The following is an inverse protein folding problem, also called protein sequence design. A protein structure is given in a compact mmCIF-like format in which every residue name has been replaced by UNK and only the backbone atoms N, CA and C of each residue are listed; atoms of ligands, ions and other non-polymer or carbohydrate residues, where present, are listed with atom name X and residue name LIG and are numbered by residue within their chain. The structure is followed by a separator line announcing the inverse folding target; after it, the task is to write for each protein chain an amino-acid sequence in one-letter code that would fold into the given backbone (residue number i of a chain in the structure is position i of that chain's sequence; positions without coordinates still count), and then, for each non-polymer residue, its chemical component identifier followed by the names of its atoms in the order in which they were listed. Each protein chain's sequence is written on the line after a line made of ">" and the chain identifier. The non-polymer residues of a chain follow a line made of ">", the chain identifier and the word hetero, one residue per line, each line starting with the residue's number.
data_IF_762284631911
#
_entry.id   IF_762284631911
#
_cell.length_a   1.000
_cell.length_b   1.000
_cell.length_c   1.000
_cell.angle_alpha   90.00
_cell.angle_beta   90.00
_cell.angle_gamma   90.00
#
_symmetry.space_group_name_H-M   'P 1'
#
loop_
_entity.id
_entity.type
_entity.pdbx_description
1 polymer ?
#
# COMPACT_ATOMS: atom_id res chain seq x y z
N UNK A 1 -40.37 0.21 57.68
CA UNK A 1 -38.60 0.44 57.16
C UNK A 1 -37.71 -0.54 56.80
N UNK A 2 -37.72 -2.19 57.79
CA UNK A 2 -37.02 -2.86 57.10
C UNK A 2 -37.57 -3.74 55.59
N UNK A 3 -38.26 -3.56 55.07
CA UNK A 3 -38.24 -4.42 53.62
C UNK A 3 -38.54 -3.46 52.56
N UNK A 4 -38.11 -2.02 52.74
CA UNK A 4 -37.59 -1.09 51.85
C UNK A 4 -36.60 -1.24 51.57
N UNK A 5 -35.38 -1.51 52.74
CA UNK A 5 -33.78 -1.17 52.85
C UNK A 5 -33.59 -2.74 52.17
N UNK A 6 -34.03 -3.85 52.10
CA UNK A 6 -33.42 -4.85 51.48
C UNK A 6 -34.09 -4.79 49.84
N UNK A 7 -34.94 -4.11 49.85
CA UNK A 7 -35.67 -3.64 48.28
C UNK A 7 -34.05 -2.56 47.62
N UNK A 8 -34.17 -1.77 48.10
CA UNK A 8 -33.13 -0.97 47.59
C UNK A 8 -31.52 -1.51 47.50
N UNK A 9 -31.09 -2.79 48.13
CA UNK A 9 -30.11 -3.71 48.50
C UNK A 9 -30.34 -4.20 47.24
N UNK A 10 -31.41 -4.87 46.80
CA UNK A 10 -31.30 -6.00 45.62
C UNK A 10 -30.91 -5.07 44.12
N UNK A 11 -31.85 -3.73 44.35
CA UNK A 11 -31.45 -2.91 43.56
C UNK A 11 -30.26 -2.26 42.89
N UNK A 12 -29.55 -2.29 44.20
CA UNK A 12 -28.05 -1.60 43.72
C UNK A 12 -27.55 -2.86 43.70
N UNK A 13 -27.62 -4.09 44.18
CA UNK A 13 -26.70 -5.18 43.53
C UNK A 13 -27.10 -5.83 42.37
N UNK A 14 -28.07 -5.47 41.84
CA UNK A 14 -28.55 -5.69 40.16
C UNK A 14 -28.20 -4.80 39.33
N UNK A 15 -27.40 -3.54 39.44
CA UNK A 15 -27.08 -2.91 38.62
C UNK A 15 -25.67 -2.85 38.45
N UNK A 16 -24.69 -3.43 39.57
CA UNK A 16 -23.17 -4.15 39.04
C UNK A 16 -22.67 -5.07 38.36
N UNK A 17 -23.62 -5.61 38.03
CA UNK A 17 -23.81 -6.79 37.25
C UNK A 17 -23.20 -6.90 36.07
N UNK A 18 -23.38 -5.55 35.18
CA UNK A 18 -23.04 -5.45 33.47
C UNK A 18 -21.92 -4.45 33.36
N UNK A 19 -20.98 -4.91 34.11
CA UNK A 19 -19.91 -4.72 33.29
C UNK A 19 -19.50 -6.20 31.82
N UNK A 20 -20.47 -5.96 30.89
CA UNK A 20 -19.51 -6.58 30.00
C UNK A 20 -18.30 -6.07 29.59
N UNK A 21 -17.66 -7.61 30.04
CA UNK A 21 -16.02 -7.22 29.51
C UNK A 21 -16.10 -7.56 27.91
N UNK A 22 -16.30 -6.51 27.41
CA UNK A 22 -16.39 -6.56 26.06
C UNK A 22 -15.05 -7.27 25.30
N UNK A 23 -14.97 -8.24 25.08
CA UNK A 23 -13.67 -8.81 24.37
C UNK A 23 -13.49 -7.91 23.23
N UNK A 24 -12.36 -7.29 23.64
CA UNK A 24 -11.42 -6.71 22.75
C UNK A 24 -10.96 -7.61 21.28
N UNK A 25 -11.29 -7.96 20.50
CA UNK A 25 -10.76 -8.35 19.35
C UNK A 25 -9.62 -8.12 18.45
N UNK A 26 -8.36 -8.92 18.23
CA UNK A 26 -7.01 -8.51 17.55
C UNK A 26 -7.78 -8.55 16.21
N UNK A 27 -6.88 -7.78 15.58
CA UNK A 27 -6.99 -7.68 14.13
C UNK A 27 -5.33 -7.36 13.54
N UNK A 28 -4.59 -7.73 12.50
CA UNK A 28 -3.35 -7.44 12.41
C UNK A 28 -3.82 -7.32 11.07
N UNK A 29 -3.00 -5.79 10.06
CA UNK A 29 -2.77 -5.27 8.86
C UNK A 29 -1.52 -5.43 8.57
N UNK A 30 -1.19 -6.07 7.67
CA UNK A 30 0.12 -5.85 7.16
C UNK A 30 0.05 -5.00 5.90
N UNK A 31 1.17 -3.64 6.31
CA UNK A 31 0.84 -2.21 4.91
C UNK A 31 1.56 -3.21 3.97
N UNK A 32 1.54 -2.52 2.98
CA UNK A 32 2.71 -2.60 1.31
C UNK A 32 3.40 -2.15 1.02
N UNK A 33 3.86 -0.90 1.92
CA UNK A 33 4.88 -0.09 2.46
C UNK A 33 5.26 0.20 3.43
N UNK A 34 6.45 0.57 3.79
CA UNK A 34 6.92 1.43 5.33
C UNK A 34 5.80 2.71 5.34
N UNK A 35 5.44 3.15 7.09
CA UNK A 35 3.99 3.92 6.94
C UNK A 35 4.54 5.48 6.07
N UNK A 36 3.45 5.72 5.43
CA UNK A 36 3.66 7.10 4.54
C UNK A 36 2.06 7.49 4.50
N UNK A 37 2.30 8.59 3.52
CA UNK A 37 0.73 9.76 3.85
C UNK A 37 -0.60 8.56 3.06
N UNK A 38 -0.47 7.59 2.51
CA UNK A 38 -1.70 6.64 2.08
C UNK A 38 -1.81 5.90 3.21
N UNK A 39 -1.59 5.94 4.76
CA UNK A 39 -1.71 4.98 5.57
C UNK A 39 -2.38 5.61 6.92
N UNK A 40 -2.84 7.25 6.19
CA UNK A 40 -3.02 8.89 7.03
C UNK A 40 -4.80 8.36 7.92
N UNK A 41 -5.52 7.38 6.84
CA UNK A 41 -6.74 7.27 7.51
C UNK A 41 -6.61 6.06 8.46
N UNK A 42 -5.86 4.81 8.18
CA UNK A 42 -5.75 3.39 9.37
C UNK A 42 -4.74 4.22 10.72
N UNK A 43 -4.09 4.98 10.55
CA UNK A 43 -3.10 6.01 11.72
C UNK A 43 -4.01 7.01 12.66
N UNK A 44 -5.20 7.25 11.75
CA UNK A 44 -5.65 8.64 12.58
C UNK A 44 -6.85 7.85 13.15
N UNK A 45 -7.46 6.44 12.67
CA UNK A 45 -8.10 5.54 13.20
C UNK A 45 -7.80 4.78 14.76
N UNK A 46 -6.43 4.72 14.90
CA UNK A 46 -5.83 4.56 15.35
C UNK A 46 -5.48 5.29 16.82
N UNK A 47 -5.17 6.49 16.01
CA UNK A 47 -4.61 7.64 17.25
C UNK A 47 -5.99 8.27 17.88
N UNK A 48 -7.23 7.88 17.36
CA UNK A 48 -8.54 8.21 17.74
C UNK A 48 -9.07 7.30 18.17
N UNK A 49 -8.82 6.54 19.06
CA UNK A 49 -9.42 5.44 19.75
C UNK A 49 -10.35 4.46 18.62
N UNK A 50 -11.07 4.99 17.37
CA UNK A 50 -12.01 4.52 16.32
C UNK A 50 -11.90 3.19 16.46
N UNK A 51 -10.60 2.22 16.70
CA UNK A 51 -10.91 0.56 16.34
C UNK A 51 -11.42 0.59 17.96
N UNK A 52 -10.82 0.63 19.21
CA UNK A 52 -11.14 0.66 20.18
C UNK A 52 -12.42 0.49 20.51
N UNK A 53 -13.15 2.16 19.78
CA UNK A 53 -14.70 2.33 19.96
C UNK A 53 -15.46 1.50 19.55
N UNK A 54 -15.38 0.11 18.58
CA UNK A 54 -16.11 -0.63 18.00
C UNK A 54 -15.02 -2.14 18.39
N UNK A 55 -14.21 -1.86 19.29
CA UNK A 55 -13.82 -3.24 20.12
C UNK A 55 -12.76 -3.82 19.49
N UNK A 56 -12.15 -3.00 18.80
CA UNK A 56 -11.09 -3.82 17.87
C UNK A 56 -9.43 -3.50 18.91
N UNK A 57 -8.44 -4.01 18.61
CA UNK A 57 -7.34 -3.60 18.73
C UNK A 57 -6.24 -4.04 17.32
N UNK A 58 -6.00 -2.91 16.93
CA UNK A 58 -5.49 -3.02 15.31
C UNK A 58 -3.83 -2.72 15.49
N UNK A 59 -3.07 -4.26 15.17
CA UNK A 59 -1.94 -3.98 14.83
C UNK A 59 -1.47 -3.28 13.21
N UNK A 60 -0.29 -2.60 13.13
CA UNK A 60 -0.24 -2.46 11.78
C UNK A 60 1.14 -2.91 11.64
N UNK A 61 1.68 -3.77 10.78
CA UNK A 61 2.74 -4.30 10.33
C UNK A 61 3.46 -4.03 9.42
N UNK A 62 4.37 -3.52 9.47
CA UNK A 62 5.65 -2.98 7.51
C UNK A 62 6.20 -4.40 7.50
N UNK A 63 6.14 -4.02 5.81
CA UNK A 63 6.40 -5.56 5.34
C UNK A 63 7.83 -5.51 5.37
N UNK A 64 8.92 -6.73 5.49
CA UNK A 64 10.08 -6.93 5.08
C UNK A 64 10.50 -6.60 3.96
N UNK A 65 9.56 -7.41 3.21
CA UNK A 65 9.72 -7.63 1.30
C UNK A 65 8.16 -6.79 1.03
N UNK A 66 7.90 -6.17 0.03
CA UNK A 66 6.97 -5.39 -0.26
C UNK A 66 5.77 -6.26 -0.79
N UNK A 67 6.62 -7.58 -1.44
CA UNK A 67 5.62 -8.81 -2.37
C UNK A 67 5.07 -9.41 -0.79
N UNK A 68 5.28 -9.72 -0.11
CA UNK A 68 4.75 -10.69 1.11
C UNK A 68 3.24 -10.45 1.68
N UNK A 69 2.86 -8.94 1.80
CA UNK A 69 1.52 -9.22 2.78
C UNK A 69 0.38 -9.93 2.21
N UNK A 70 -0.14 -9.95 1.17
CA UNK A 70 -1.01 -10.72 0.32
C UNK A 70 -0.47 -12.41 0.62
N UNK A 71 0.49 -12.49 0.67
CA UNK A 71 0.62 -14.24 0.95
C UNK A 71 0.51 -14.48 2.60
N UNK A 72 1.62 -13.72 3.33
CA UNK A 72 0.75 -13.72 4.43
C UNK A 72 -0.22 -13.42 5.22
N UNK A 73 -1.39 -13.19 4.33
CA UNK A 73 -2.99 -13.11 4.66
C UNK A 73 -3.10 -14.42 3.77
N UNK A 74 -3.26 -15.27 2.99
CA UNK A 74 -3.48 -16.12 2.58
C UNK A 74 -2.65 -17.76 3.10
N UNK A 75 -1.67 -17.20 3.83
CA UNK A 75 -1.10 -18.19 4.89
C UNK A 75 -1.66 -18.00 6.38
N UNK A 76 -2.55 -17.14 6.42
CA UNK A 76 -3.43 -17.30 7.89
C UNK A 76 -2.11 -16.38 8.83
N UNK A 77 -1.08 -15.71 7.94
CA UNK A 77 -0.43 -15.10 9.56
C UNK A 77 -0.75 -13.74 9.54
N UNK A 78 -1.39 -13.13 8.95
CA UNK A 78 -1.95 -11.66 8.86
C UNK A 78 -3.51 -11.96 8.38
N UNK A 79 -4.21 -11.21 9.52
CA UNK A 79 -6.05 -11.09 9.02
C UNK A 79 -6.35 -10.02 7.74
N UNK A 80 -5.30 -9.11 7.24
CA UNK A 80 -5.28 -8.35 6.69
C UNK A 80 -4.07 -8.09 5.78
N UNK A 81 -4.39 -7.20 4.40
CA UNK A 81 -3.38 -6.89 3.99
C UNK A 81 -3.49 -5.57 2.92
N UNK A 82 -2.79 -4.49 3.06
CA UNK A 82 -2.71 -3.44 1.69
C UNK A 82 -1.91 -4.01 0.45
N UNK A 83 -2.65 -3.74 -0.48
CA UNK A 83 -2.21 -4.69 -1.68
C UNK A 83 -2.82 -3.61 -2.57
N UNK A 84 -2.78 -3.97 -4.42
CA UNK A 84 -2.57 -3.06 -5.57
C UNK A 84 -4.20 -3.90 -6.22
N UNK A 85 -4.85 -3.40 -6.61
CA UNK A 85 -5.64 -3.94 -7.52
C UNK A 85 -4.87 -4.91 -8.76
N UNK A 86 -4.28 -4.65 -9.66
CA UNK A 86 -3.57 -5.43 -10.45
C UNK A 86 -2.86 -6.65 -10.23
N UNK A 87 -2.40 -6.28 -8.43
CA UNK A 87 -1.24 -7.06 -8.00
C UNK A 87 -2.45 -8.32 -7.21
N UNK A 88 -3.63 -7.78 -6.62
CA UNK A 88 -4.79 -8.80 -6.39
C UNK A 88 -4.82 -9.71 -7.77
N UNK A 89 -5.48 -9.38 -8.73
CA UNK A 89 -5.80 -9.81 -10.21
C UNK A 89 -4.98 -11.19 -10.64
N UNK A 90 -3.86 -10.72 -10.25
CA UNK A 90 -2.29 -11.50 -10.92
C UNK A 90 -2.56 -12.85 -9.63
N UNK A 91 -2.03 -12.52 -8.06
CA UNK A 91 -2.26 -13.46 -7.13
C UNK A 91 -3.39 -14.48 -7.61
N UNK A 92 -4.63 -13.83 -7.62
CA UNK A 92 -6.03 -14.48 -7.85
C UNK A 92 -6.21 -16.06 -9.12
N UNK A 93 -6.07 -15.06 -9.78
CA UNK A 93 -5.36 -16.27 -10.85
C UNK A 93 -3.96 -16.98 -10.76
N UNK A 94 -3.20 -16.65 -10.06
CA UNK A 94 -2.08 -17.73 -9.80
C UNK A 94 -2.27 -18.75 -8.77
N UNK A 95 -3.95 -18.58 -8.43
CA UNK A 95 -4.33 -19.07 -7.12
C UNK A 95 -4.27 -18.79 -5.86
N UNK A 96 -3.65 -17.36 -5.26
CA UNK A 96 -3.68 -17.05 -4.16
C UNK A 96 -5.07 -16.92 -3.84
N UNK A 97 -5.07 -17.37 -2.61
CA UNK A 97 -6.64 -17.65 -1.77
C UNK A 97 -7.13 -16.20 -1.09
N UNK A 98 -7.12 -14.83 -1.91
CA UNK A 98 -7.69 -13.94 -1.28
C UNK A 98 -8.31 -13.29 -1.89
N UNK A 99 -9.13 -12.55 -1.55
CA UNK A 99 -10.03 -11.41 -2.18
C UNK A 99 -9.64 -9.76 -1.29
N UNK A 100 -10.64 -9.28 -2.34
CA UNK A 100 -10.60 -7.57 -1.62
C UNK A 100 -12.02 -7.32 -0.52
N UNK A 101 -11.48 -6.79 0.49
CA UNK A 101 -13.04 -6.60 1.16
C UNK A 101 -13.31 -5.41 1.35
N UNK A 102 -12.46 -4.04 0.67
CA UNK A 102 -12.42 -2.94 0.99
C UNK A 102 -11.36 -1.73 0.07
N UNK A 103 -11.74 -0.76 -0.39
CA UNK A 103 -10.65 0.16 -0.75
C UNK A 103 -10.32 1.14 -0.25
N UNK A 104 -8.59 0.98 0.36
CA UNK A 104 -8.37 2.42 0.98
C UNK A 104 -8.01 3.80 -0.20
N UNK A 105 -7.46 3.42 -1.08
CA UNK A 105 -7.46 4.48 -2.05
C UNK A 105 -8.43 4.30 -3.60
N UNK A 106 -8.79 5.00 -3.87
CA UNK A 106 -9.83 4.64 -5.11
C UNK A 106 -9.52 5.16 -6.34
N UNK A 107 -7.94 5.61 -6.41
CA UNK A 107 -7.70 6.10 -7.24
C UNK A 107 -5.84 5.46 -7.86
N UNK A 108 -5.21 5.51 -9.24
CA UNK A 108 -3.96 4.78 -9.55
C UNK A 108 -3.07 5.77 -8.52
N UNK A 109 -2.19 5.54 -8.00
CA UNK A 109 -1.22 6.02 -7.38
C UNK A 109 0.34 5.93 -8.20
N UNK A 110 0.29 5.11 -8.66
CA UNK A 110 1.83 4.25 -9.25
C UNK A 110 1.76 4.99 -10.08
N UNK A 111 3.36 5.29 -10.60
CA UNK A 111 3.76 6.01 -12.38
C UNK A 111 5.21 5.78 -11.98
N UNK A 112 5.35 5.90 -13.48
CA UNK A 112 7.40 5.93 -13.75
C UNK A 112 7.67 7.36 -13.49
N UNK A 113 8.66 7.17 -12.71
CA UNK A 113 9.70 8.35 -11.82
C UNK A 113 10.79 8.31 -12.96
N UNK A 114 11.36 9.76 -13.63
CA UNK A 114 12.64 9.96 -13.57
C UNK A 114 12.82 11.15 -12.99
N UNK A 115 14.30 11.59 -12.76
CA UNK A 115 14.97 12.67 -12.86
C UNK A 115 14.34 14.00 -13.63
N UNK A 116 13.92 14.69 -12.99
CA UNK A 116 13.07 16.31 -13.75
C UNK A 116 13.97 16.81 -15.48
N UNK A 117 15.52 16.63 -14.22
CA UNK A 117 16.66 17.18 -15.40
C UNK A 117 17.56 16.72 -16.04
N UNK A 118 17.47 15.50 -16.23
CA UNK A 118 17.63 14.22 -16.67
C UNK A 118 17.52 13.65 -17.76
N UNK A 119 18.00 12.71 -19.02
CA UNK A 119 17.90 12.47 -20.40
C UNK A 119 16.67 12.44 -20.67
N UNK A 120 15.93 11.34 -19.84
CA UNK A 120 14.91 11.16 -20.32
C UNK A 120 13.60 11.65 -20.49
N UNK A 121 12.91 12.21 -21.15
CA UNK A 121 11.73 13.24 -21.33
C UNK A 121 10.58 12.62 -21.94
N UNK A 122 10.70 11.34 -22.23
CA UNK A 122 9.44 10.58 -22.91
C UNK A 122 9.74 9.41 -22.56
N UNK A 123 8.51 8.33 -22.40
CA UNK A 123 8.81 6.65 -22.29
C UNK A 123 9.66 6.14 -23.57
N UNK A 124 9.75 6.65 -24.60
CA UNK A 124 10.71 6.59 -25.52
C UNK A 124 12.11 6.35 -25.32
N UNK A 125 12.55 7.43 -24.42
CA UNK A 125 13.92 7.55 -24.52
C UNK A 125 14.84 6.60 -22.86
N UNK A 126 13.41 5.41 -22.95
CA UNK A 126 13.29 4.37 -21.93
C UNK A 126 14.77 3.40 -22.60
N UNK A 127 14.49 3.35 -23.70
CA UNK A 127 15.49 2.38 -24.52
C UNK A 127 16.77 2.10 -23.93
N UNK A 128 17.31 0.76 -23.77
CA UNK A 128 18.57 0.44 -23.52
C UNK A 128 18.89 0.93 -21.96
N UNK A 129 17.60 1.32 -21.23
CA UNK A 129 17.77 2.02 -19.53
C UNK A 129 17.78 1.12 -18.54
N UNK A 130 18.00 1.32 -17.08
CA UNK A 130 17.84 1.00 -16.27
C UNK A 130 16.72 1.06 -15.84
N UNK A 131 15.53 0.59 -15.17
CA UNK A 131 14.68 0.60 -14.94
C UNK A 131 14.24 -0.43 -13.73
N UNK A 132 14.37 0.82 -12.28
CA UNK A 132 14.14 -0.04 -11.23
C UNK A 132 12.63 -0.37 -10.20
N UNK A 133 12.42 -1.41 -10.01
CA UNK A 133 10.61 -2.04 -9.75
C UNK A 133 10.89 -2.83 -8.13
N UNK A 134 9.88 -2.53 -7.37
CA UNK A 134 9.80 -3.14 -6.24
C UNK A 134 9.17 -4.35 -5.95
N UNK A 135 7.47 -3.85 -6.76
CA UNK A 135 6.32 -4.91 -6.38
C UNK A 135 6.55 -6.32 -7.53
N UNK A 136 6.52 -7.34 -8.20
CA UNK A 136 7.05 -8.28 -8.62
C UNK A 136 5.88 -8.39 -9.73
N UNK A 137 5.84 -8.38 -10.96
CA UNK A 137 4.36 -9.45 -11.63
C UNK A 137 3.48 -7.72 -11.85
N UNK A 138 3.43 -7.13 -11.24
CA UNK A 138 2.39 -5.98 -11.11
C UNK A 138 3.00 -4.41 -11.97
N UNK A 139 4.05 -4.39 -11.22
CA UNK A 139 5.28 -3.26 -12.02
C UNK A 139 5.31 -3.68 -12.71
N UNK A 140 5.93 -4.37 -13.59
CA UNK A 140 6.58 -5.05 -14.71
C UNK A 140 5.30 -5.23 -15.87
N UNK A 141 4.02 -5.14 -15.36
CA UNK A 141 2.64 -5.62 -16.35
C UNK A 141 2.28 -3.48 -16.77
N UNK A 142 2.62 -3.22 -15.98
CA UNK A 142 2.10 -1.77 -15.87
C UNK A 142 3.05 -0.95 -16.91
N UNK A 143 4.30 -1.19 -16.46
CA UNK A 143 5.43 -0.62 -17.79
C UNK A 143 5.52 -1.53 -19.42
N UNK A 144 5.22 -2.73 -19.08
CA UNK A 144 4.98 -3.14 -20.10
C UNK A 144 3.41 -2.63 -21.16
N UNK A 145 2.79 -2.38 -20.65
CA UNK A 145 1.76 -1.66 -21.29
C UNK A 145 2.20 -0.25 -21.69
N UNK A 146 3.15 0.64 -20.54
CA UNK A 146 3.04 2.31 -20.99
C UNK A 146 4.49 2.08 -22.12
N UNK A 147 5.26 0.97 -22.57
CA UNK A 147 6.22 0.58 -23.55
C UNK A 147 5.91 0.43 -24.67
N UNK A 148 4.61 -0.80 -24.79
CA UNK A 148 4.07 -1.47 -25.83
C UNK A 148 3.21 0.43 -26.95
N UNK A 149 3.08 1.19 -26.10
CA UNK A 149 2.10 2.79 -26.76
C UNK A 149 3.23 3.10 -27.74
N UNK A 150 4.65 3.07 -27.27
CA UNK A 150 6.07 3.71 -28.14
C UNK A 150 7.01 2.54 -28.66
N UNK A 151 6.13 1.66 -28.78
CA UNK A 151 6.81 0.70 -29.71
C UNK A 151 7.73 -0.27 -29.15
N UNK A 152 8.00 -0.16 -27.54
CA UNK A 152 9.35 -0.97 -27.08
C UNK A 152 8.46 -1.91 -26.47
N UNK A 153 9.66 -3.21 -25.98
CA UNK A 153 9.33 -4.37 -25.34
C UNK A 153 10.27 -4.32 -24.36
N UNK A 154 9.40 -5.31 -23.38
CA UNK A 154 10.44 -5.18 -21.65
C UNK A 154 11.87 -5.93 -22.13
N UNK A 155 12.28 -6.16 -23.44
CA UNK A 155 13.79 -6.50 -23.70
C UNK A 155 14.64 -5.76 -23.90
N UNK A 156 13.66 -4.48 -24.15
CA UNK A 156 14.36 -3.24 -24.84
C UNK A 156 15.21 -2.40 -23.50
N UNK A 157 14.54 -2.61 -21.99
CA UNK A 157 14.94 -2.10 -20.58
C UNK A 157 15.25 -3.22 -19.95
N UNK A 158 16.23 -2.65 -18.80
CA UNK A 158 17.19 -3.33 -18.37
C UNK A 158 16.45 -3.57 -16.80
N UNK A 159 15.38 -4.14 -16.30
CA UNK A 159 14.87 -4.10 -14.78
C UNK A 159 15.60 -4.61 -13.99
N UNK A 160 15.80 -3.49 -12.43
CA UNK A 160 16.51 -4.34 -11.36
C UNK A 160 15.64 -4.19 -10.65
N UNK A 161 15.12 -5.03 -9.44
CA UNK A 161 14.73 -4.92 -8.22
C UNK A 161 15.77 -4.58 -7.52
N UNK A 162 15.23 -3.46 -6.77
CA UNK A 162 15.15 -2.41 -5.76
C UNK A 162 14.92 -2.43 -4.87
N UNK A 163 14.01 -3.01 -4.20
CA UNK A 163 12.92 -3.38 -2.86
C UNK A 163 12.61 -1.91 -2.46
N UNK A 164 12.68 -1.23 -1.04
CA UNK A 164 11.83 -0.17 -0.65
C UNK A 164 12.84 1.21 -1.51
N UNK A 165 13.70 0.70 -2.44
CA UNK A 165 14.95 2.01 -2.60
C UNK A 165 14.88 2.65 -3.67
N UNK A 166 13.20 3.17 -3.87
CA UNK A 166 12.83 3.68 -5.23
C UNK A 166 13.44 5.51 -5.55
N UNK A 167 13.07 5.92 -4.79
CA UNK A 167 13.83 7.60 -4.86
C UNK A 167 15.17 7.28 -4.37
N UNK A 168 15.69 6.80 -3.31
CA UNK A 168 17.06 6.75 -3.23
C UNK A 168 18.06 5.91 -4.76
N UNK A 169 17.59 4.99 -5.40
CA UNK A 169 18.26 4.63 -5.97
C UNK A 169 18.00 5.42 -7.40
N UNK A 170 17.16 6.13 -7.42
CA UNK A 170 16.99 6.98 -8.73
C UNK A 170 17.94 8.24 -8.79
N UNK A 171 17.88 8.37 -7.41
CA UNK A 171 18.90 9.65 -7.09
C UNK A 171 20.31 9.43 -6.91
N UNK A 172 20.67 8.38 -6.32
CA UNK A 172 22.30 7.68 -6.49
C UNK A 172 22.48 7.18 -7.98
N UNK A 173 21.03 7.32 -8.87
CA UNK A 173 21.81 6.85 -10.43
C UNK A 173 22.15 5.74 -11.00
N UNK A 174 21.81 4.92 -9.85
CA UNK A 174 21.83 3.36 -9.93
C UNK A 174 20.79 2.72 -10.70
N UNK A 175 19.98 3.56 -10.95
CA UNK A 175 18.33 3.30 -12.17
C UNK A 175 18.55 4.68 -13.27
N UNK A 176 18.07 4.75 -13.97
CA UNK A 176 17.89 5.66 -14.80
C UNK A 176 16.50 6.51 -14.84
N UNK A 177 15.22 5.10 -14.16
CA UNK A 177 13.68 5.53 -14.04
C UNK A 177 13.69 4.42 -12.71
N UNK A 178 12.33 4.85 -12.33
CA UNK A 178 11.59 3.56 -11.57
C UNK A 178 10.39 3.58 -11.77
N UNK A 179 9.75 2.28 -11.84
CA UNK A 179 8.10 2.30 -11.80
C UNK A 179 7.43 1.65 -10.46
N UNK A 180 6.21 2.02 -9.82
CA UNK A 180 5.52 1.81 -8.49
C UNK A 180 5.82 3.15 -8.29
N UNK A 181 6.61 4.26 -8.08
CA UNK A 181 6.53 5.65 -7.10
C UNK A 181 4.99 5.71 -7.73
N UNK A 182 4.64 6.49 -5.81
CA UNK A 182 3.05 6.98 -6.13
C UNK A 182 3.70 8.38 -6.29
N UNK A 183 2.92 9.14 -6.86
CA UNK A 183 3.02 10.31 -7.28
C UNK A 183 2.48 11.41 -6.22
N UNK A 184 2.10 11.31 -4.78
CA UNK A 184 1.94 11.62 -4.17
C UNK A 184 2.99 11.71 -2.69
N UNK A 185 3.65 10.55 -2.77
CA UNK A 185 4.96 10.57 -1.86
C UNK A 185 6.14 10.63 -2.36
N UNK A 186 6.63 9.63 -3.34
CA UNK A 186 7.99 9.62 -3.49
C UNK A 186 8.70 11.25 -4.64
N UNK A 187 7.68 11.50 -5.41
CA UNK A 187 7.85 13.40 -6.11
C UNK A 187 7.89 13.89 -4.83
N UNK A 188 7.25 13.95 -3.71
CA UNK A 188 7.51 14.52 -2.69
C UNK A 188 9.20 14.79 -1.99
N UNK A 189 8.96 13.29 -1.61
CA UNK A 189 10.63 12.65 -0.97
C UNK A 189 11.82 13.42 -2.06
N UNK A 190 11.53 13.09 -3.32
CA UNK A 190 12.70 14.26 -4.20
C UNK A 190 12.71 15.53 -3.85
N UNK A 191 11.88 15.73 -3.83
CA UNK A 191 11.72 17.55 -4.14
C UNK A 191 12.17 17.97 -3.18
N UNK A 192 11.95 17.64 -1.89
CA UNK A 192 12.61 17.82 -0.37
C UNK A 192 14.05 17.63 0.06
N UNK A 193 14.57 16.71 -1.06
CA UNK A 193 15.90 16.80 -0.74
C UNK A 193 16.31 16.92 -1.93
N UNK A 194 15.96 18.19 -2.77
CA UNK A 194 16.32 19.05 -4.18
C UNK A 194 16.80 18.20 -5.21
N UNK A 195 16.30 17.07 -5.39
CA UNK A 195 16.33 16.31 -6.37
C UNK A 195 14.62 15.45 -7.28
N UNK A 196 14.30 16.85 -8.00
CA UNK A 196 12.98 16.97 -8.62
C UNK A 196 12.77 15.74 -9.36
N UNK A 197 11.69 14.69 -9.17
CA UNK A 197 11.51 13.80 -10.34
C UNK A 197 10.44 14.23 -11.14
N UNK A 198 10.31 13.41 -12.45
CA UNK A 198 9.13 14.11 -13.59
C UNK A 198 8.30 12.61 -13.55
N UNK A 199 7.15 12.40 -13.11
CA UNK A 199 6.21 11.58 -12.89
C UNK A 199 5.80 11.64 -14.38
N UNK A 200 5.27 9.64 -15.28
CA UNK A 200 4.77 9.82 -15.95
C UNK A 200 3.55 8.60 -16.07
N UNK A 201 2.58 9.29 -15.97
CA UNK A 201 1.19 8.62 -15.05
C UNK A 201 0.35 7.30 -16.27
N UNK A 202 0.66 5.90 -16.08
CA UNK A 202 0.54 4.54 -17.01
C UNK A 202 -0.60 5.15 -17.46
N UNK A 203 -1.69 5.77 -16.78
CA UNK A 203 -3.35 5.78 -17.58
C UNK A 203 -3.02 7.27 -19.05
N UNK A 204 -1.81 8.01 -18.81
CA UNK A 204 -1.46 8.55 -20.16
C UNK A 204 -0.54 8.01 -21.24
N UNK A 205 -0.44 7.02 -20.81
CA UNK A 205 0.96 6.09 -21.43
C UNK A 205 0.23 4.96 -21.96
N UNK A 206 -1.38 4.31 -22.24
CA UNK A 206 -1.71 3.37 -22.80
C UNK A 206 -1.86 1.86 -21.67
N UNK A 207 -2.15 2.21 -20.68
CA UNK A 207 -2.22 1.26 -19.21
C UNK A 207 -4.38 2.08 -19.18
N UNK A 208 -4.82 1.25 -18.77
CA UNK A 208 -6.37 1.79 -18.57
C UNK A 208 -5.72 2.48 -16.91
N UNK A 209 -7.24 3.22 -16.13
CA UNK A 209 -6.88 3.35 -14.97
C UNK A 209 -7.46 2.14 -14.28
N UNK A 210 -6.88 1.76 -13.06
CA UNK A 210 -7.41 1.00 -11.84
C UNK A 210 -7.41 1.39 -10.61
N UNK A 211 -7.82 0.72 -10.08
CA UNK A 211 -7.48 1.19 -8.40
C UNK A 211 -8.00 -0.39 -7.33
#
# INVERSE_FOLDING_TARGET
>A
MHNIFKILTIILLSVITCVVNAKTDKLTIGLDWFINPDHAPLIIAQKRNFFKDVGLEVEMIEPADPNDPPKLVAAGKLDLAISYQPQLHIQVDQGLPVVRVGTLVSVPLNSLVVLKDGPIKSIADLKGKKVGFSVGGFEEALLSGMLQKYNLKMSDVELININFSLSPSLIAKKVDAVIGAFRNFELNQMDIVNHPGKAFYPEEHGVPSYE
#
